data_IF_069191304765
#
_entry.id   IF_069191304765
#
_cell.length_a   1.000
_cell.length_b   1.000
_cell.length_c   1.000
_cell.angle_alpha   90.00
_cell.angle_beta   90.00
_cell.angle_gamma   90.00
#
_symmetry.space_group_name_H-M   'P 1'
#
loop_
_entity.id
_entity.type
_entity.pdbx_description
1 polymer ?
#
# COMPACT_ATOMS: atom_id res chain seq x y z
N UNK A 1 22.28 -17.36 2.88
CA UNK A 1 22.33 -16.24 3.57
C UNK A 1 21.38 -14.81 2.80
N UNK A 2 20.15 -15.03 2.55
CA UNK A 2 19.51 -14.28 2.15
C UNK A 2 19.35 -12.98 3.19
N UNK A 3 20.03 -11.68 3.01
CA UNK A 3 19.11 -10.78 4.15
C UNK A 3 18.30 -10.01 3.43
N UNK A 4 17.26 -10.54 3.80
CA UNK A 4 15.78 -9.79 3.52
C UNK A 4 16.58 -8.56 4.35
N UNK A 5 16.06 -7.46 3.75
CA UNK A 5 16.13 -6.09 4.05
C UNK A 5 14.65 -5.37 4.22
N UNK A 6 14.51 -5.21 5.76
CA UNK A 6 13.10 -4.91 5.75
C UNK A 6 13.06 -3.72 6.48
N UNK A 7 12.83 -3.01 5.38
CA UNK A 7 12.34 -1.43 5.87
C UNK A 7 11.42 -1.10 6.59
N UNK A 8 11.38 -0.60 8.12
CA UNK A 8 10.64 -0.20 8.84
C UNK A 8 9.88 1.18 8.33
N UNK A 9 9.14 1.67 8.76
CA UNK A 9 7.87 2.85 8.36
C UNK A 9 7.52 3.15 9.50
N UNK A 10 8.28 4.11 9.99
CA UNK A 10 7.95 4.53 11.74
C UNK A 10 6.57 5.54 11.71
N UNK A 11 6.16 6.02 10.99
CA UNK A 11 4.81 6.39 10.74
C UNK A 11 3.97 5.92 10.86
N UNK A 12 3.83 4.76 10.55
CA UNK A 12 2.51 3.56 10.14
C UNK A 12 2.91 2.44 10.90
N UNK A 13 4.04 2.28 11.63
CA UNK A 13 4.31 1.07 12.43
C UNK A 13 4.51 -0.12 11.44
N UNK A 14 4.97 -0.18 10.53
CA UNK A 14 5.07 -1.54 9.37
C UNK A 14 6.43 -1.54 8.97
N UNK A 15 6.59 -3.13 8.82
CA UNK A 15 7.52 -3.69 8.30
C UNK A 15 7.54 -3.96 6.92
N UNK A 16 8.03 -3.60 5.82
CA UNK A 16 8.02 -3.88 4.61
C UNK A 16 9.41 -4.50 3.93
N UNK A 17 8.72 -5.70 3.34
CA UNK A 17 9.82 -6.25 2.31
C UNK A 17 8.91 -7.49 1.03
N UNK A 18 10.67 -7.44 0.30
CA UNK A 18 10.27 -8.41 -0.52
C UNK A 18 10.86 -9.95 -0.26
N UNK A 19 9.22 -11.05 -0.47
CA UNK A 19 9.59 -11.99 0.29
C UNK A 19 10.04 -12.84 -1.12
N UNK A 20 11.19 -13.35 -1.02
CA UNK A 20 11.31 -13.99 -2.37
C UNK A 20 11.46 -15.37 -2.16
N UNK A 21 10.61 -16.28 -0.97
CA UNK A 21 10.80 -17.35 -0.58
C UNK A 21 9.25 -17.58 -0.77
N UNK A 22 8.28 -17.12 -0.30
CA UNK A 22 6.98 -16.99 0.02
C UNK A 22 6.49 -16.18 -1.95
N UNK A 23 6.05 -17.30 -2.51
CA UNK A 23 5.56 -16.94 -3.89
C UNK A 23 4.25 -16.88 -3.80
N UNK A 24 4.03 -16.06 -4.70
CA UNK A 24 2.23 -16.05 -4.84
C UNK A 24 2.00 -16.11 -6.48
N UNK A 25 1.08 -16.79 -6.69
CA UNK A 25 0.52 -17.58 -7.95
C UNK A 25 0.15 -16.00 -8.79
N UNK A 26 0.47 -15.25 -9.73
CA UNK A 26 -0.02 -13.63 -10.15
C UNK A 26 -1.36 -14.44 -11.10
N UNK A 27 -2.19 -13.45 -11.74
CA UNK A 27 -2.76 -13.69 -12.41
C UNK A 27 -2.29 -13.11 -13.25
N UNK A 28 -1.44 -11.78 -13.17
CA UNK A 28 -0.69 -11.26 -14.54
C UNK A 28 0.76 -11.43 -14.26
N UNK A 29 1.54 -12.00 -15.09
CA UNK A 29 0.91 -12.45 -16.22
C UNK A 29 0.18 -13.83 -15.61
N UNK A 30 -0.66 -14.36 -16.64
CA UNK A 30 -1.89 -15.43 -16.14
C UNK A 30 -0.46 -16.54 -15.50
N UNK A 31 -0.73 -17.36 -14.51
CA UNK A 31 -0.05 -18.33 -13.86
C UNK A 31 1.29 -18.66 -13.42
N UNK A 32 1.92 -16.64 -13.72
CA UNK A 32 3.08 -16.80 -13.12
C UNK A 32 3.29 -16.24 -11.49
N UNK A 33 4.43 -17.22 -11.23
CA UNK A 33 4.78 -17.05 -9.80
C UNK A 33 5.91 -16.34 -9.54
N UNK A 34 5.75 -14.81 -8.17
CA UNK A 34 6.10 -13.91 -8.16
C UNK A 34 6.47 -13.63 -6.81
N UNK A 35 7.69 -13.28 -6.57
CA UNK A 35 8.28 -12.93 -5.16
C UNK A 35 6.94 -12.05 -4.53
N UNK A 36 6.43 -12.48 -3.24
CA UNK A 36 5.48 -12.07 -2.62
C UNK A 36 5.93 -10.84 -1.92
N UNK A 37 5.38 -9.40 -2.31
CA UNK A 37 5.46 -8.32 -1.33
C UNK A 37 4.82 -8.24 -0.35
N UNK A 38 5.83 -8.43 1.20
CA UNK A 38 5.12 -8.76 2.54
C UNK A 38 5.58 -7.66 3.27
N UNK A 39 3.86 -7.28 3.92
CA UNK A 39 4.03 -6.02 4.95
C UNK A 39 3.42 -6.50 6.17
N UNK A 40 4.26 -6.84 7.43
CA UNK A 40 4.35 -6.87 8.76
C UNK A 40 3.64 -5.79 9.14
N UNK A 41 2.60 -5.24 10.14
CA UNK A 41 2.05 -4.32 10.95
C UNK A 41 1.20 -4.83 12.32
N UNK A 42 1.40 -4.17 13.11
CA UNK A 42 0.34 -4.16 14.26
C UNK A 42 -0.79 -4.59 14.27
N UNK A 43 -1.56 -5.02 15.02
CA UNK A 43 -3.06 -4.74 14.59
C UNK A 43 -3.92 -3.45 14.49
N UNK A 44 -3.64 -2.50 15.43
CA UNK A 44 -4.10 -1.32 14.74
C UNK A 44 -3.30 -1.13 13.44
N UNK A 45 -2.51 -0.74 13.24
CA UNK A 45 -1.99 -0.19 11.51
C UNK A 45 -3.02 -1.15 10.61
N UNK A 46 -3.01 -2.25 11.03
CA UNK A 46 -4.17 -3.22 9.86
C UNK A 46 -5.65 -2.57 9.84
N UNK A 47 -5.90 -1.90 11.55
CA UNK A 47 -7.71 -1.29 11.41
C UNK A 47 -7.58 -0.63 10.91
N UNK A 48 -6.33 0.47 10.82
CA UNK A 48 -6.18 2.00 10.24
C UNK A 48 -5.88 1.65 8.99
N UNK A 49 -5.40 0.40 8.03
CA UNK A 49 -4.89 0.53 6.58
C UNK A 49 -6.43 -0.25 5.73
N UNK A 50 -7.56 -0.74 7.01
CA UNK A 50 -8.84 -1.28 6.66
C UNK A 50 -9.57 -0.06 6.33
N UNK A 51 -9.76 0.80 7.33
CA UNK A 51 -10.33 2.02 7.11
C UNK A 51 -10.28 2.64 5.84
N UNK A 52 -9.03 3.21 5.91
CA UNK A 52 -8.28 3.94 4.62
C UNK A 52 -9.09 3.16 3.53
N UNK A 53 -8.85 1.56 3.37
CA UNK A 53 -9.12 1.18 1.98
C UNK A 53 -10.60 1.02 1.61
N UNK A 54 -11.33 0.89 2.92
CA UNK A 54 -12.64 1.14 3.06
C UNK A 54 -13.44 2.58 2.86
N UNK A 55 -12.84 4.03 3.58
CA UNK A 55 -12.91 4.80 2.36
C UNK A 55 -12.70 5.37 1.13
N UNK A 56 -12.01 4.50 0.88
CA UNK A 56 -11.50 4.67 -0.50
C UNK A 56 -12.30 4.19 -1.31
N UNK A 57 -12.75 2.49 -0.72
CA UNK A 57 -14.11 2.12 -1.54
C UNK A 57 -15.28 2.62 -1.65
N UNK A 58 -15.95 3.41 -0.58
CA UNK A 58 -16.95 4.35 -0.85
C UNK A 58 -16.66 5.19 -1.58
N UNK A 59 -15.92 6.09 -1.89
CA UNK A 59 -15.38 6.81 -2.65
C UNK A 59 -15.28 6.38 -3.97
N UNK A 60 -15.02 5.29 -4.91
CA UNK A 60 -14.65 4.90 -5.92
C UNK A 60 -16.26 4.10 -6.53
N UNK A 61 -17.00 3.72 -5.13
CA UNK A 61 -18.60 3.38 -5.37
C UNK A 61 -19.23 4.70 -6.27
N UNK A 62 -18.87 5.62 -5.17
CA UNK A 62 -19.86 7.03 -5.80
C UNK A 62 -19.79 7.19 -6.98
N UNK A 63 -18.53 7.20 -7.63
CA UNK A 63 -17.58 7.85 -9.02
C UNK A 63 -17.51 6.90 -9.78
N UNK A 64 -17.88 5.64 -9.48
CA UNK A 64 -17.68 4.89 -11.10
C UNK A 64 -19.00 3.71 -10.46
N UNK A 65 -20.32 3.95 -9.86
CA UNK A 65 -21.10 2.83 -9.56
C UNK A 65 -21.18 1.41 -9.63
N UNK A 66 -19.47 1.07 -9.60
CA UNK A 66 -19.57 -0.53 -9.60
C UNK A 66 -19.04 -0.45 -7.95
N UNK A 67 -19.06 -1.89 -7.81
CA UNK A 67 -18.15 -2.63 -6.67
C UNK A 67 -16.74 -2.43 -6.60
N UNK A 68 -15.49 -2.51 -5.72
CA UNK A 68 -14.51 -2.02 -5.34
C UNK A 68 -13.98 -3.62 -4.81
N UNK A 69 -12.66 -3.78 -5.74
CA UNK A 69 -12.40 -5.48 -5.21
C UNK A 69 -11.64 -5.05 -4.28
N UNK A 70 -11.17 -4.48 -3.31
CA UNK A 70 -10.01 -3.51 -2.21
C UNK A 70 -11.17 -4.11 -1.16
N UNK A 71 -12.73 -4.50 -0.92
CA UNK A 71 -13.47 -4.76 0.14
C UNK A 71 -12.91 -5.64 0.76
N UNK A 72 -12.77 -7.01 0.26
CA UNK A 72 -12.08 -8.16 0.58
C UNK A 72 -11.20 -7.88 1.53
N UNK A 73 -10.24 -6.85 0.71
CA UNK A 73 -8.83 -7.24 1.83
C UNK A 73 -9.06 -6.26 2.69
N UNK A 74 -9.64 -4.75 2.89
CA UNK A 74 -9.82 -4.10 4.02
C UNK A 74 -11.02 -4.89 5.22
N UNK A 75 -11.68 -5.81 5.20
CA UNK A 75 -12.24 -7.03 5.77
C UNK A 75 -10.96 -7.88 6.48
N UNK A 76 -10.43 -8.46 5.54
CA UNK A 76 -9.34 -9.72 5.84
C UNK A 76 -8.77 -8.33 6.65
N UNK A 77 -8.30 -7.45 6.38
CA UNK A 77 -7.20 -6.31 7.26
C UNK A 77 -7.81 -6.86 8.62
N UNK A 78 -8.91 -5.92 8.78
CA UNK A 78 -9.72 -5.76 10.04
C UNK A 78 -10.18 -6.75 10.78
N UNK A 79 -10.57 -7.97 10.17
CA UNK A 79 -10.38 -9.24 10.66
C UNK A 79 -9.44 -9.81 11.60
N UNK A 80 -7.88 -9.76 10.73
CA UNK A 80 -6.62 -10.26 11.23
C UNK A 80 -6.32 -9.54 12.39
N UNK A 81 -6.87 -7.75 12.21
CA UNK A 81 -6.54 -6.92 13.52
C UNK A 81 -7.00 -7.46 14.53
N UNK A 82 -8.51 -7.90 14.63
CA UNK A 82 -9.38 -7.98 15.96
C UNK A 82 -8.86 -9.97 16.21
N UNK A 83 -8.54 -10.67 15.38
CA UNK A 83 -7.69 -11.98 15.57
C UNK A 83 -6.80 -11.55 16.70
N UNK A 84 -5.87 -11.05 16.22
CA UNK A 84 -4.26 -10.83 16.38
C UNK A 84 -3.79 -9.72 17.79
N UNK A 85 -5.89 -9.13 18.40
CA UNK A 85 -5.51 -8.29 19.64
C UNK A 85 -6.93 -8.86 20.02
N UNK A 86 -6.83 -9.67 20.99
CA UNK A 86 -8.33 -10.15 22.05
C UNK A 86 -9.03 -8.80 22.57
N UNK A 87 -8.74 -7.55 22.80
CA UNK A 87 -9.27 -6.82 23.61
C UNK A 87 -9.54 -5.50 22.46
N UNK A 88 -9.73 -6.08 20.76
CA UNK A 88 -9.83 -5.04 20.14
C UNK A 88 -10.87 -4.07 20.45
N UNK A 89 -11.96 -4.32 20.61
CA UNK A 89 -13.16 -3.44 21.09
C UNK A 89 -12.77 -1.98 21.66
N UNK A 90 -11.58 -1.93 22.31
CA UNK A 90 -11.03 -0.16 22.80
C UNK A 90 -10.31 0.26 21.79
N UNK A 91 -9.43 -0.70 20.58
CA UNK A 91 -8.81 0.23 20.13
C UNK A 91 -9.99 0.62 18.40
N UNK A 92 -9.94 2.22 18.54
CA UNK A 92 -10.78 2.88 17.70
C UNK A 92 -10.38 2.43 15.86
N UNK A 93 -9.30 1.88 15.74
CA UNK A 93 -9.14 1.42 14.92
C UNK A 93 -9.36 -0.04 13.93
N UNK A 94 -9.61 -0.38 15.22
CA UNK A 94 -10.61 -2.08 15.12
C UNK A 94 -12.25 -1.74 15.28
N UNK A 95 -12.98 -0.85 15.34
CA UNK A 95 -14.06 -0.86 15.08
C UNK A 95 -14.78 -1.21 13.89
N UNK A 96 -16.00 -0.98 13.56
CA UNK A 96 -16.49 -1.79 12.09
C UNK A 96 -16.28 -1.18 10.97
N UNK A 97 -16.10 -1.61 9.58
CA UNK A 97 -16.61 -0.98 8.43
C UNK A 97 -17.67 -0.22 8.39
N UNK A 98 -17.88 0.99 7.55
CA UNK A 98 -18.83 1.88 7.09
C UNK A 98 -19.94 0.88 6.38
N UNK A 99 -19.14 -0.05 5.30
CA UNK A 99 -20.10 -0.74 4.69
C UNK A 99 -20.10 -2.28 4.94
N UNK A 100 -21.49 -2.82 5.42
CA UNK A 100 -21.16 -4.31 5.54
C UNK A 100 -20.69 -5.14 4.22
N UNK A 101 -20.42 -6.00 4.30
CA UNK A 101 -20.11 -7.10 3.29
C UNK A 101 -21.94 -6.74 2.44
N UNK A 102 -21.24 -6.88 1.08
CA UNK A 102 -22.04 -7.58 0.06
C UNK A 102 -22.77 -9.11 0.79
N UNK A 103 -23.99 -9.44 0.29
CA UNK A 103 -24.20 -10.98 0.71
C UNK A 103 -24.55 -11.32 -0.74
N UNK A 104 -22.99 -11.53 -1.28
CA UNK A 104 -22.67 -12.52 -2.18
C UNK A 104 -22.53 -12.51 -3.20
N UNK A 105 -21.46 -12.99 -4.39
CA UNK A 105 -20.94 -12.50 -5.06
C UNK A 105 -19.27 -13.32 -5.63
N UNK A 106 -19.28 -14.25 -5.70
CA UNK A 106 -18.07 -15.16 -5.54
C UNK A 106 -17.83 -15.50 -7.12
N UNK A 107 -17.93 -14.27 -8.18
CA UNK A 107 -17.89 -13.94 -9.40
C UNK A 107 -16.96 -12.64 -9.97
N UNK A 108 -16.84 -12.21 -8.73
CA UNK A 108 -15.74 -10.61 -9.46
C UNK A 108 -14.38 -11.08 -8.72
N UNK A 109 -13.49 -11.11 -9.91
CA UNK A 109 -11.87 -11.16 -10.20
C UNK A 109 -11.46 -10.73 -8.49
N UNK A 110 -11.38 -11.34 -7.66
CA UNK A 110 -10.76 -10.69 -6.38
C UNK A 110 -9.36 -10.03 -6.62
N UNK A 111 -9.23 -9.47 -5.61
CA UNK A 111 -7.43 -8.98 -5.43
C UNK A 111 -7.04 -9.96 -5.08
N UNK A 112 -5.80 -10.06 -5.56
CA UNK A 112 -5.13 -11.55 -5.35
C UNK A 112 -4.03 -10.51 -4.09
N UNK A 113 -4.25 -11.63 -2.87
CA UNK A 113 -3.73 -10.95 -1.94
C UNK A 113 -3.94 -12.31 -0.28
N UNK A 114 -3.05 -12.60 0.56
CA UNK A 114 -3.03 -13.78 1.75
C UNK A 114 -3.07 -12.75 2.73
N UNK A 115 -3.58 -12.22 4.00
CA UNK A 115 -3.97 -12.17 5.29
C UNK A 115 -3.40 -13.10 6.22
N UNK A 116 -3.21 -12.89 6.93
CA UNK A 116 -2.50 -13.89 8.29
C UNK A 116 -2.06 -13.70 9.60
N UNK A 117 -2.34 -13.58 10.48
CA UNK A 117 -2.04 -13.66 11.97
C UNK A 117 -0.78 -14.35 12.50
N UNK A 118 0.61 -13.65 12.34
CA UNK A 118 1.65 -14.40 12.82
C UNK A 118 2.01 -14.07 14.06
N UNK A 119 1.46 -15.75 14.87
CA UNK A 119 1.51 -15.34 16.27
C UNK A 119 2.79 -16.13 16.94
N UNK A 120 4.44 -16.28 15.97
CA UNK A 120 5.46 -16.44 16.33
C UNK A 120 6.31 -15.59 16.37
N UNK A 121 6.26 -14.48 15.17
CA UNK A 121 7.30 -13.64 14.86
C UNK A 121 6.46 -12.12 15.61
N UNK A 122 6.39 -12.01 16.48
CA UNK A 122 5.72 -10.97 17.05
C UNK A 122 6.75 -9.12 16.60
N UNK A 123 5.88 -8.27 16.38
CA UNK A 123 5.95 -6.69 15.98
C UNK A 123 5.96 -6.14 17.53
N UNK A 124 6.90 -5.27 17.70
CA UNK A 124 7.04 -4.22 18.46
C UNK A 124 5.64 -3.03 18.09
N UNK A 125 5.01 -2.94 19.28
CA UNK A 125 3.82 -1.92 19.23
C UNK A 125 4.03 -0.90 19.60
N UNK A 126 3.83 0.52 19.22
CA UNK A 126 3.93 2.01 20.51
C UNK A 126 2.30 1.61 20.90
N UNK A 127 1.52 1.27 20.59
CA UNK A 127 0.19 1.19 21.47
C UNK A 127 -0.19 -0.48 21.38
N UNK A 128 -0.29 -1.17 22.81
CA UNK A 128 0.21 -0.13 24.21
C UNK A 128 1.56 0.12 24.15
N UNK A 129 2.37 0.88 24.26
CA UNK A 129 3.57 1.19 24.66
C UNK A 129 4.77 0.02 25.02
N UNK A 130 5.52 -0.38 23.74
CA UNK A 130 6.05 -1.15 24.40
C UNK A 130 6.10 -2.78 24.38
N UNK A 131 4.81 -2.78 23.58
CA UNK A 131 4.79 -4.05 23.79
C UNK A 131 4.71 -4.94 22.80
N UNK A 132 4.88 -6.83 22.84
CA UNK A 132 4.81 -7.14 21.62
C UNK A 132 3.56 -7.70 21.30
N UNK A 133 3.44 -7.40 20.15
CA UNK A 133 2.36 -8.20 19.35
C UNK A 133 2.18 -9.12 18.22
N UNK A 134 1.18 -10.14 18.44
CA UNK A 134 1.11 -11.16 16.92
C UNK A 134 1.14 -10.01 15.52
N UNK A 135 1.77 -10.05 15.01
CA UNK A 135 1.81 -9.26 13.36
C UNK A 135 0.61 -9.35 12.67
N UNK A 136 -0.04 -8.59 12.22
CA UNK A 136 -0.85 -8.85 11.09
C UNK A 136 -0.04 -8.96 9.63
N UNK A 137 0.42 -9.71 8.16
CA UNK A 137 0.71 -10.14 7.53
C UNK A 137 -0.05 -10.21 6.65
N UNK A 138 0.35 -8.87 5.71
CA UNK A 138 -0.48 -9.06 4.45
C UNK A 138 0.85 -9.49 3.37
N UNK A 139 0.96 -10.45 2.27
CA UNK A 139 1.47 -10.91 1.56
C UNK A 139 0.67 -10.83 0.01
N UNK A 140 1.23 -10.25 -1.24
CA UNK A 140 0.21 -9.50 -1.84
C UNK A 140 1.60 -9.59 -3.67
N UNK A 141 0.84 -10.06 -4.69
CA UNK A 141 1.74 -9.89 -5.81
C UNK A 141 2.33 -8.48 -6.20
N UNK A 142 3.14 -8.47 -7.00
CA UNK A 142 3.90 -6.69 -7.16
C UNK A 142 3.15 -5.96 -7.56
N UNK A 143 2.29 -6.31 -8.39
CA UNK A 143 1.16 -4.93 -9.16
C UNK A 143 -0.19 -4.75 -8.19
N UNK A 144 -0.49 -6.01 -6.80
CA UNK A 144 -1.57 -5.11 -6.11
C UNK A 144 -0.84 -4.32 -4.98
N UNK A 145 0.56 -4.78 -4.23
CA UNK A 145 1.38 -3.90 -3.93
C UNK A 145 1.35 -2.27 -4.44
N UNK A 146 1.84 -2.22 -5.57
CA UNK A 146 1.40 -0.79 -6.65
C UNK A 146 0.47 -0.17 -6.87
N UNK A 147 -0.85 -1.11 -6.78
CA UNK A 147 -1.86 -0.60 -6.98
C UNK A 147 -2.54 0.29 -5.50
N UNK A 148 -2.17 -0.23 -4.25
CA UNK A 148 -2.24 -0.31 -2.88
C UNK A 148 -1.56 1.12 -2.87
N UNK A 149 -0.29 1.12 -2.78
CA UNK A 149 0.61 2.07 -3.00
C UNK A 149 -0.30 3.23 -3.72
N UNK A 150 -0.66 3.41 -4.97
CA UNK A 150 -1.31 4.40 -5.61
C UNK A 150 -2.88 5.02 -4.16
N UNK A 151 -3.60 4.00 -4.06
CA UNK A 151 -4.80 4.14 -3.02
C UNK A 151 -4.20 5.24 -2.05
N UNK A 152 -3.09 4.95 -1.23
CA UNK A 152 -2.65 5.31 -0.31
C UNK A 152 -2.00 6.60 -0.25
N UNK A 153 -1.24 7.02 -1.46
CA UNK A 153 -1.17 8.15 -2.46
C UNK A 153 -1.73 9.31 -1.98
N UNK A 154 -2.96 8.90 -2.75
CA UNK A 154 -4.56 9.35 -3.11
C UNK A 154 -5.22 9.94 -1.82
N UNK A 155 -4.82 8.95 -1.24
CA UNK A 155 -5.85 9.29 0.47
C UNK A 155 -4.93 10.35 1.43
N UNK A 156 -3.49 10.00 0.97
CA UNK A 156 -2.91 10.83 1.55
C UNK A 156 -3.16 12.23 1.13
N UNK A 157 -2.92 12.74 -0.23
CA UNK A 157 -3.74 13.84 -0.73
C UNK A 157 -5.09 14.12 -0.36
N UNK A 158 -5.83 13.58 -0.17
CA UNK A 158 -7.35 13.72 0.23
C UNK A 158 -7.41 14.59 1.48
N UNK A 159 -6.72 13.76 2.28
CA UNK A 159 -6.66 14.17 3.82
C UNK A 159 -5.78 15.09 4.01
N UNK A 160 -4.27 15.58 3.40
CA UNK A 160 -4.20 16.78 3.55
C UNK A 160 -4.77 17.84 2.48
N UNK A 161 -5.53 18.13 1.47
CA UNK A 161 -6.89 19.02 1.48
C UNK A 161 -7.44 19.77 2.28
N UNK A 162 -8.25 17.94 2.67
CA UNK A 162 -9.22 18.51 3.89
C UNK A 162 -8.73 18.53 5.15
N UNK A 163 -7.31 19.07 5.56
CA UNK A 163 -7.02 19.58 6.84
C UNK A 163 -6.79 18.06 8.07
N UNK A 164 -6.79 16.83 7.29
CA UNK A 164 -6.64 15.91 8.10
C UNK A 164 -5.24 15.17 7.78
N UNK A 165 -5.46 13.65 9.33
CA UNK A 165 -3.83 13.10 8.76
C UNK A 165 -4.00 12.58 7.71
N UNK A 166 -2.90 12.21 7.38
CA UNK A 166 -2.62 11.92 5.94
C UNK A 166 -1.33 11.50 5.58
N UNK A 167 -0.46 12.85 5.80
CA UNK A 167 0.97 12.51 6.14
C UNK A 167 1.96 11.44 5.88
N UNK A 168 1.37 11.13 7.03
CA UNK A 168 2.08 9.87 8.08
C UNK A 168 2.35 8.72 7.13
N UNK A 169 0.97 8.44 6.18
CA UNK A 169 1.25 7.22 5.07
C UNK A 169 1.53 7.91 3.65
N UNK A 170 2.67 8.99 3.44
CA UNK A 170 3.31 9.30 2.45
C UNK A 170 4.47 8.02 2.62
N UNK A 171 5.36 8.33 3.23
CA UNK A 171 6.55 7.13 3.22
C UNK A 171 5.92 5.92 3.20
N UNK A 172 4.78 4.77 3.88
CA UNK A 172 4.32 4.20 3.41
C UNK A 172 3.80 3.44 1.88
N UNK A 173 3.01 4.63 1.37
CA UNK A 173 2.53 4.75 -0.49
C UNK A 173 3.85 4.42 -1.24
N UNK A 174 5.36 5.14 -1.03
CA UNK A 174 6.79 5.09 -1.28
C UNK A 174 7.07 3.91 -1.35
N UNK A 175 7.24 3.25 -0.40
CA UNK A 175 7.61 2.16 0.12
C UNK A 175 7.16 0.81 0.02
N UNK A 176 5.99 0.87 -0.09
CA UNK A 176 5.39 -0.23 -1.06
C UNK A 176 4.99 -0.02 -2.56
N UNK A 177 4.98 0.65 -2.92
CA UNK A 177 5.50 0.81 -4.61
C UNK A 177 7.38 0.88 -4.61
N UNK A 178 8.17 1.22 -4.17
CA UNK A 178 9.45 0.43 -4.32
C UNK A 178 9.72 -0.87 -4.28
N UNK A 179 9.25 -1.39 -2.88
CA UNK A 179 9.12 -3.00 -2.64
C UNK A 179 8.42 -3.98 -4.02
N UNK A 180 7.69 -3.01 -4.54
CA UNK A 180 6.92 -3.70 -5.71
C UNK A 180 7.61 -3.49 -6.99
N UNK A 181 8.31 -2.84 -7.41
CA UNK A 181 9.21 -2.36 -8.78
C UNK A 181 9.79 -3.16 -8.54
N UNK A 182 10.86 -3.42 -6.95
CA UNK A 182 12.10 -4.88 -6.50
C UNK A 182 11.03 -6.22 -6.67
N UNK A 183 10.00 -5.74 -6.85
CA UNK A 183 9.13 -7.56 -6.73
C UNK A 183 9.46 -8.07 -8.04
N UNK A 184 8.96 -7.12 -8.72
CA UNK A 184 8.45 -6.88 -10.34
C UNK A 184 9.05 -7.70 -11.65
N UNK A 185 8.74 -8.51 -12.51
CA UNK A 185 10.13 -9.37 -13.38
C UNK A 185 10.70 -8.17 -13.84
N UNK A 186 11.51 -8.31 -14.66
CA UNK A 186 12.86 -7.84 -15.20
C UNK A 186 11.90 -7.49 -16.45
N UNK A 187 11.61 -5.65 -16.53
CA UNK A 187 10.59 -5.12 -17.77
C UNK A 187 9.27 -5.24 -17.73
N UNK A 188 8.84 -5.73 -16.67
CA UNK A 188 7.54 -5.47 -16.24
C UNK A 188 6.83 -4.41 -16.85
N UNK A 189 6.30 -4.19 -18.10
CA UNK A 189 5.25 -2.68 -18.46
C UNK A 189 3.72 -3.01 -17.63
N UNK A 190 3.71 -2.56 -16.23
CA UNK A 190 2.39 -2.35 -15.49
C UNK A 190 1.98 -1.07 -15.26
N UNK A 191 1.39 -0.44 -15.73
CA UNK A 191 0.39 0.98 -15.70
C UNK A 191 1.05 1.19 -14.21
N UNK A 192 0.35 0.27 -13.20
CA UNK A 192 0.30 0.61 -11.89
C UNK A 192 1.72 0.21 -11.30
N UNK A 193 2.65 -0.16 -11.89
CA UNK A 193 3.97 0.00 -11.00
C UNK A 193 4.65 1.22 -11.52
N UNK A 194 4.03 2.67 -12.02
CA UNK A 194 4.46 3.70 -12.45
C UNK A 194 4.63 5.12 -11.34
N UNK A 195 5.07 5.90 -11.76
CA UNK A 195 4.85 6.59 -10.44
C UNK A 195 3.82 7.09 -9.96
N UNK A 196 4.05 7.59 -8.39
CA UNK A 196 2.92 7.90 -7.36
C UNK A 196 2.74 9.52 -8.29
N UNK A 197 1.19 9.92 -8.22
CA UNK A 197 0.85 11.28 -8.53
C UNK A 197 1.05 12.45 -7.94
N UNK A 198 0.73 12.27 -6.35
CA UNK A 198 1.11 13.22 -5.83
C UNK A 198 2.24 13.08 -4.81
N UNK A 199 2.84 11.98 -4.90
CA UNK A 199 3.99 12.40 -4.04
C UNK A 199 5.30 11.33 -4.59
N UNK A 200 5.72 11.43 -5.70
CA UNK A 200 6.73 10.89 -6.64
C UNK A 200 7.82 10.60 -5.93
N UNK A 201 8.47 9.53 -6.56
CA UNK A 201 9.65 8.94 -5.45
C UNK A 201 10.78 9.97 -5.69
N UNK A 202 11.89 10.18 -4.80
CA UNK A 202 12.71 11.20 -5.41
C UNK A 202 14.12 10.69 -5.83
N UNK A 203 13.72 10.81 -7.52
CA UNK A 203 15.06 10.24 -8.70
C UNK A 203 14.61 9.69 -9.69
N UNK A 204 13.59 9.88 -10.15
CA UNK A 204 12.75 9.03 -11.24
C UNK A 204 11.72 10.83 -11.79
N UNK A 205 12.84 11.69 -11.94
CA UNK A 205 12.47 12.35 -12.62
C UNK A 205 11.88 12.13 -14.64
N UNK A 206 10.66 11.69 -14.89
CA UNK A 206 10.37 11.77 -16.21
C UNK A 206 11.67 12.56 -17.37
N UNK A 207 12.04 11.79 -18.03
CA UNK A 207 12.95 12.66 -19.04
C UNK A 207 12.16 14.23 -19.41
N UNK A 208 13.08 15.00 -19.27
CA UNK A 208 12.91 16.55 -19.29
C UNK A 208 12.09 16.87 -20.85
N UNK A 209 11.36 17.12 -20.59
CA UNK A 209 10.85 18.45 -21.32
C UNK A 209 11.69 19.13 -22.03
N UNK A 210 12.39 18.69 -22.97
CA UNK A 210 13.55 19.75 -23.82
C UNK A 210 12.65 20.52 -24.87
N UNK A 211 11.92 21.62 -23.58
CA UNK A 211 11.55 22.74 -24.36
C UNK A 211 12.30 24.00 -25.10
N UNK A 212 12.81 23.15 -26.58
CA UNK A 212 13.07 24.07 -27.17
C UNK A 212 12.28 25.19 -26.88
N UNK A 213 13.43 26.69 -26.79
CA UNK A 213 12.82 28.00 -26.58
C UNK A 213 14.17 28.59 -26.70
N UNK A 214 14.73 28.55 -27.54
CA UNK A 214 16.39 29.79 -27.84
C UNK A 214 15.88 31.21 -27.33
N UNK A 215 16.76 31.23 -25.83
CA UNK A 215 16.52 33.01 -25.49
C UNK A 215 18.32 33.15 -25.72
N UNK A 216 18.49 33.80 -26.62
CA UNK A 216 19.05 34.71 -26.89
C UNK A 216 20.07 35.35 -25.47
N UNK A 217 21.30 35.35 -25.88
CA UNK A 217 22.91 36.49 -24.88
C UNK A 217 23.41 37.03 -25.95
N UNK A 218 22.95 38.35 -25.51
CA UNK A 218 24.42 39.22 -25.65
C UNK A 218 24.65 39.83 -27.21
N UNK A 219 24.21 40.95 -27.18
CA UNK A 219 25.08 41.63 -28.03
C UNK A 219 26.18 42.65 -27.54
N UNK A 220 26.73 43.15 -28.21
CA UNK A 220 27.90 44.66 -28.48
C UNK A 220 29.03 44.40 -28.26
N UNK A 221 29.72 44.92 -29.84
CA UNK A 221 31.09 45.07 -29.77
C UNK A 221 30.85 45.50 -31.29
N UNK A 222 30.57 46.73 -31.44
CA UNK A 222 31.59 47.39 -32.81
C UNK A 222 32.18 48.36 -32.12
N UNK A 223 33.74 48.58 -32.45
CA UNK A 223 34.41 49.71 -32.83
C UNK A 223 36.05 48.95 -33.06
#
# INVERSE_FOLDING_TARGET
>A
MLTVAATWLETVEAELYVDRVHLIRAGLPPGTVLPAVTVRMPPYTAGGLAHLVDDWNTIFAIMSGCASPWLAMAQALLRAGREALPLARDVPELVDLALPLPDGGDDEPGLEFEVAVDRRQLIQAEYPAGTLLPAVVVRMPPYVAAMLAHIVDQWAAIGGMLGAPGAEWVPAAQALLTAARVAAPAGAASGELGDLVHHPLAGERPGGIVAGGGMVTGGGGDA
#
